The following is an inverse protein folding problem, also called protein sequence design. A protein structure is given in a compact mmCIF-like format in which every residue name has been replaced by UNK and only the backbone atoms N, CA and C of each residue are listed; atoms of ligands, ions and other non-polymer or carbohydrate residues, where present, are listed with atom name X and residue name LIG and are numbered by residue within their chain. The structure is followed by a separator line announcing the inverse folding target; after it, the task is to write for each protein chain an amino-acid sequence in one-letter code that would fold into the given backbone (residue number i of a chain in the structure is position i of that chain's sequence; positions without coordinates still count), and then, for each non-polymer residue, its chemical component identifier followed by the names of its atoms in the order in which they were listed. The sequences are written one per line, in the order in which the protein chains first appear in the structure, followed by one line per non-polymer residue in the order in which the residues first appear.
data_IF_896329143326
#
_entry.id   IF_896329143326
#
_cell.length_a   1.000
_cell.length_b   1.000
_cell.length_c   1.000
_cell.angle_alpha   90.00
_cell.angle_beta   90.00
_cell.angle_gamma   90.00
#
_symmetry.space_group_name_H-M   'P 1'
#
loop_
_entity.id
_entity.type
_entity.pdbx_description
1 polymer ?
#
# COMPACT_ATOMS: atom_id res chain seq x y z
N UNK A 1 8.74 23.16 29.42
CA UNK A 1 9.21 22.22 28.63
C UNK A 1 8.86 22.33 27.23
N UNK A 2 9.91 22.33 26.82
CA UNK A 2 9.20 22.77 25.18
C UNK A 2 11.28 22.65 24.22
N UNK A 3 11.50 21.15 24.88
CA UNK A 3 12.90 21.14 24.27
C UNK A 3 13.34 19.47 23.54
N UNK A 4 12.02 19.28 23.04
CA UNK A 4 12.17 17.37 22.54
C UNK A 4 11.46 17.22 20.96
N UNK A 5 10.84 18.05 20.10
CA UNK A 5 10.24 18.36 19.02
C UNK A 5 11.39 19.03 17.71
N UNK A 6 12.66 19.50 18.44
CA UNK A 6 13.84 20.36 17.58
C UNK A 6 14.57 19.03 17.10
N UNK A 7 14.91 17.87 17.77
CA UNK A 7 16.07 17.10 17.05
C UNK A 7 15.82 16.03 16.23
N UNK A 8 14.49 15.66 15.93
CA UNK A 8 14.13 15.05 14.89
C UNK A 8 14.17 15.60 13.23
N UNK A 9 14.21 16.74 13.09
CA UNK A 9 14.12 17.53 11.66
C UNK A 9 15.26 17.85 10.86
N UNK A 10 16.43 17.40 11.28
CA UNK A 10 17.87 17.77 11.02
C UNK A 10 18.91 16.83 10.28
N UNK A 11 18.28 15.15 9.86
CA UNK A 11 18.94 14.32 9.51
C UNK A 11 18.46 13.39 8.31
N UNK A 12 17.75 13.87 7.44
CA UNK A 12 17.18 13.58 6.41
C UNK A 12 18.21 14.23 5.26
N UNK A 13 18.61 12.91 4.42
CA UNK A 13 19.57 13.06 3.43
C UNK A 13 20.39 13.76 3.26
N UNK A 14 21.50 13.25 3.98
CA UNK A 14 22.88 13.93 3.86
C UNK A 14 23.92 13.85 2.20
N UNK A 15 23.63 12.70 1.60
CA UNK A 15 24.22 12.48 0.37
C UNK A 15 23.37 12.34 -0.93
N UNK A 16 23.90 12.81 -2.15
CA UNK A 16 22.98 12.49 -3.29
C UNK A 16 22.43 10.93 -3.78
N UNK A 17 23.69 10.19 -3.45
CA UNK A 17 23.34 8.88 -3.52
C UNK A 17 21.63 8.22 -2.52
N UNK A 18 21.60 8.74 -1.57
CA UNK A 18 20.54 8.31 -0.66
C UNK A 18 19.36 8.94 -1.20
N UNK A 19 19.56 9.96 -1.68
CA UNK A 19 18.40 10.67 -2.68
C UNK A 19 17.76 10.52 -3.61
N UNK A 20 18.62 9.51 -4.66
CA UNK A 20 18.37 8.38 -5.95
C UNK A 20 17.69 7.03 -5.30
N UNK A 21 18.46 6.68 -4.40
CA UNK A 21 17.43 5.49 -3.37
C UNK A 21 16.57 5.63 -3.62
N UNK A 22 16.25 6.26 -2.55
CA UNK A 22 14.87 6.87 -1.90
C UNK A 22 13.90 6.96 -3.18
N UNK A 23 14.49 7.92 -4.06
CA UNK A 23 13.56 7.92 -5.72
C UNK A 23 12.74 6.78 -6.21
N UNK A 24 14.04 5.94 -6.54
CA UNK A 24 13.79 4.97 -7.13
C UNK A 24 12.69 3.98 -6.11
N UNK A 25 12.71 4.04 -4.77
CA UNK A 25 11.77 3.04 -4.34
C UNK A 25 10.68 3.81 -4.62
N UNK A 26 10.72 4.60 -4.15
CA UNK A 26 8.96 5.80 -4.30
C UNK A 26 8.42 5.40 -5.78
N UNK A 27 8.99 5.23 -6.57
CA UNK A 27 8.61 5.18 -8.37
C UNK A 27 8.58 3.41 -7.80
N UNK A 28 9.21 2.53 -7.73
CA UNK A 28 8.59 1.08 -7.17
C UNK A 28 7.40 0.91 -6.27
N UNK A 29 7.28 1.92 -5.53
CA UNK A 29 6.32 1.66 -4.16
C UNK A 29 4.96 2.38 -5.21
N UNK A 30 4.72 3.30 -6.20
CA UNK A 30 3.90 4.25 -7.09
C UNK A 30 3.62 2.79 -8.25
N UNK A 31 4.27 2.12 -8.83
CA UNK A 31 4.13 1.45 -9.90
C UNK A 31 3.18 0.22 -8.87
N UNK A 32 4.08 -0.29 -8.14
CA UNK A 32 3.18 -1.06 -7.40
C UNK A 32 1.82 -1.45 -7.20
N UNK A 33 1.69 0.14 -6.09
CA UNK A 33 0.68 0.36 -5.96
C UNK A 33 -0.86 0.52 -6.61
N UNK A 34 0.12 1.59 -7.49
CA UNK A 34 -1.35 2.09 -8.84
C UNK A 34 -1.79 0.54 -9.74
N UNK A 35 -1.17 -0.07 -10.07
CA UNK A 35 -0.94 -1.09 -10.54
C UNK A 35 -2.04 -2.18 -10.33
N UNK A 36 -2.07 -2.18 -8.56
CA UNK A 36 -2.58 -3.81 -8.57
C UNK A 36 -3.06 -3.52 -6.75
N UNK A 37 -3.47 -1.88 -6.35
CA UNK A 37 -3.97 -1.98 -5.35
C UNK A 37 -4.47 -0.92 -4.96
N UNK A 38 -4.77 0.31 -6.06
CA UNK A 38 -5.36 1.43 -6.42
C UNK A 38 -6.80 1.49 -7.15
N UNK A 39 -7.25 -0.22 -6.67
CA UNK A 39 -8.54 -0.49 -7.79
C UNK A 39 -9.82 -1.12 -7.03
N UNK A 40 -10.52 -0.69 -7.65
CA UNK A 40 -12.13 -0.61 -6.90
C UNK A 40 -12.52 -1.88 -6.18
N UNK A 41 -11.62 -2.84 -6.82
CA UNK A 41 -11.84 -4.34 -6.32
C UNK A 41 -10.90 -4.39 -4.43
N UNK A 42 -9.69 -3.93 -5.12
CA UNK A 42 -9.37 -3.78 -3.84
C UNK A 42 -9.29 -2.79 -2.64
N UNK A 43 -10.44 -1.64 -3.02
CA UNK A 43 -10.63 -0.63 -2.35
C UNK A 43 -12.13 -1.31 -1.22
N UNK A 44 -13.04 -1.92 -2.30
CA UNK A 44 -14.58 -2.39 -1.52
C UNK A 44 -14.13 -3.85 -0.28
N UNK A 45 -12.75 -4.32 -0.82
CA UNK A 45 -12.54 -5.47 0.17
C UNK A 45 -11.97 -4.66 1.39
N UNK A 46 -11.05 -3.85 1.63
CA UNK A 46 -10.62 -2.85 2.74
C UNK A 46 -11.82 -2.43 3.27
N UNK A 47 -12.80 -1.83 2.86
CA UNK A 47 -14.42 -1.02 2.94
C UNK A 47 -15.09 -2.28 4.11
N UNK A 48 -15.27 -3.27 3.46
CA UNK A 48 -15.53 -4.20 4.52
C UNK A 48 -15.11 -4.80 5.86
N UNK A 49 -13.71 -4.54 5.41
CA UNK A 49 -12.62 -4.74 6.93
C UNK A 49 -12.79 -3.16 8.22
N UNK A 50 -13.88 -2.39 7.61
CA UNK A 50 -13.55 -1.26 8.52
C UNK A 50 -12.44 -0.69 8.47
N UNK A 51 -11.24 -0.70 7.25
CA UNK A 51 -10.55 0.11 6.73
C UNK A 51 -10.69 1.76 6.91
N UNK A 52 -9.90 2.63 7.48
CA UNK A 52 -9.86 3.81 7.63
C UNK A 52 -9.65 4.26 6.12
N UNK A 53 -11.03 4.77 5.20
CA UNK A 53 -9.97 5.52 4.21
C UNK A 53 -9.79 6.95 3.70
N UNK A 54 -9.37 7.55 5.21
CA UNK A 54 -8.33 8.70 5.42
C UNK A 54 -6.75 8.07 5.04
N UNK A 55 -6.45 7.04 5.30
CA UNK A 55 -5.40 6.57 5.17
C UNK A 55 -4.90 6.48 3.87
N UNK A 56 -5.61 5.64 2.79
CA UNK A 56 -6.16 5.70 1.26
C UNK A 56 -5.38 7.06 0.63
N UNK A 57 -6.09 8.47 1.13
CA UNK A 57 -5.33 9.68 0.88
C UNK A 57 -3.81 10.00 1.54
N UNK A 58 -3.25 9.20 3.02
CA UNK A 58 -2.18 9.67 3.14
C UNK A 58 -1.14 8.95 2.07
N UNK A 59 -1.50 7.53 1.47
CA UNK A 59 -0.59 6.59 0.52
C UNK A 59 -0.74 7.61 -0.50
N UNK A 60 -1.55 8.15 -1.50
CA UNK A 60 -2.01 8.96 -2.28
C UNK A 60 -0.87 10.65 -2.18
N UNK A 61 -1.20 10.69 -1.28
CA UNK A 61 0.05 12.13 -0.90
C UNK A 61 1.08 12.06 -1.02
N UNK A 62 2.16 10.89 -0.48
CA UNK A 62 3.20 10.09 -0.10
C UNK A 62 3.47 9.41 -1.92
N UNK A 63 2.59 9.44 -2.65
CA UNK A 63 2.93 8.52 -3.90
C UNK A 63 3.05 9.51 -4.85
N UNK A 64 2.07 10.62 -4.47
CA UNK A 64 2.37 11.68 -5.43
C UNK A 64 3.45 12.61 -5.36
N UNK A 65 4.52 12.95 -4.14
CA UNK A 65 5.95 13.48 -4.60
C UNK A 65 6.64 12.99 -5.38
N UNK A 66 7.21 14.03 -5.71
CA UNK A 66 7.94 13.44 -7.09
C UNK A 66 9.64 13.69 -6.49
N UNK A 67 10.13 14.16 -5.04
CA UNK A 67 11.18 13.94 -4.96
C UNK A 67 10.99 14.39 -2.97
N UNK A 68 11.90 13.30 -2.77
CA UNK A 68 12.33 13.25 -1.22
C UNK A 68 13.02 14.22 -0.51
N UNK A 69 12.30 14.94 -0.44
CA UNK A 69 13.57 16.76 0.80
C UNK A 69 12.73 16.51 1.60
N UNK A 70 13.55 17.09 3.10
CA UNK A 70 12.87 16.94 4.18
C UNK A 70 12.13 17.38 4.63
N UNK A 71 11.74 18.66 3.98
CA UNK A 71 10.25 19.62 4.40
C UNK A 71 9.09 18.56 4.08
N UNK A 72 8.94 17.66 3.54
CA UNK A 72 7.94 16.43 3.25
C UNK A 72 7.96 15.38 4.47
N UNK A 73 8.97 15.03 5.41
CA UNK A 73 9.16 13.69 6.53
C UNK A 73 7.82 13.28 7.22
N UNK A 74 6.78 14.40 7.24
CA UNK A 74 5.40 13.95 7.67
C UNK A 74 4.85 13.01 6.86
N UNK A 75 4.63 13.32 5.95
CA UNK A 75 4.03 12.80 4.15
C UNK A 75 4.46 11.80 4.09
N UNK A 76 5.56 11.33 4.52
CA UNK A 76 6.16 10.07 4.31
C UNK A 76 6.08 9.01 5.27
N UNK A 77 6.48 9.52 6.61
CA UNK A 77 5.85 8.95 8.11
C UNK A 77 4.41 8.87 7.84
N UNK A 78 3.53 9.33 7.63
CA UNK A 78 1.82 9.00 7.62
C UNK A 78 1.60 7.96 6.38
N UNK A 79 1.82 8.33 4.97
CA UNK A 79 1.61 7.28 4.03
C UNK A 79 2.49 5.99 4.01
N UNK A 80 3.66 5.98 4.53
CA UNK A 80 4.38 4.23 5.17
C UNK A 80 2.94 3.42 6.62
N UNK A 81 2.97 4.71 7.23
CA UNK A 81 1.87 3.71 8.31
C UNK A 81 1.03 3.77 8.01
N UNK A 82 -0.26 4.57 7.06
CA UNK A 82 -1.29 3.78 6.05
C UNK A 82 -0.59 2.50 5.40
N UNK A 83 -0.02 2.36 4.72
CA UNK A 83 0.84 1.52 3.74
C UNK A 83 1.05 -0.31 4.44
N UNK A 84 1.49 0.29 5.71
CA UNK A 84 1.83 -1.03 6.89
C UNK A 84 0.39 -1.06 7.45
N UNK A 85 -0.52 -0.45 7.80
CA UNK A 85 -2.40 -0.87 7.69
C UNK A 85 -2.46 -1.58 6.47
N UNK A 86 -2.36 -0.81 5.74
CA UNK A 86 -3.15 -1.77 4.13
C UNK A 86 -2.63 -3.48 4.25
N UNK A 87 -0.78 -3.46 4.89
CA UNK A 87 -0.78 -4.42 4.29
C UNK A 87 -1.15 -5.79 5.66
N UNK A 88 -1.11 -5.28 7.18
CA UNK A 88 -1.91 -5.88 8.20
C UNK A 88 -3.52 -6.06 8.44
N UNK A 89 -3.90 -5.40 7.62
CA UNK A 89 -5.14 -5.16 7.09
C UNK A 89 -5.66 -6.87 5.96
N UNK A 90 -4.69 -6.60 5.13
CA UNK A 90 -4.85 -7.25 3.97
C UNK A 90 -4.37 -8.56 4.19
N UNK A 91 -3.25 -8.88 5.14
CA UNK A 91 -2.62 -10.28 5.99
C UNK A 91 -3.08 -10.62 7.02
N UNK A 92 -4.41 -9.98 7.51
CA UNK A 92 -5.41 -10.29 8.99
C UNK A 92 -6.52 -11.03 8.53
N UNK A 93 -7.28 -10.29 7.35
CA UNK A 93 -8.90 -10.21 7.52
C UNK A 93 -9.52 -10.87 5.75
N UNK A 94 -8.44 -10.64 5.19
CA UNK A 94 -8.35 -10.08 3.62
C UNK A 94 -7.69 -11.41 3.00
N UNK A 95 -6.65 -11.91 3.02
CA UNK A 95 -6.08 -12.90 2.53
C UNK A 95 -6.81 -14.20 2.65
N UNK A 96 -7.03 -14.52 4.19
CA UNK A 96 -7.66 -15.58 4.88
C UNK A 96 -9.05 -16.08 4.19
N UNK A 97 -9.74 -14.98 4.00
CA UNK A 97 -11.05 -15.30 3.35
C UNK A 97 -11.27 -14.72 2.19
N UNK A 98 -9.94 -14.42 1.13
CA UNK A 98 -9.98 -13.84 -0.50
C UNK A 98 -11.46 -14.37 -0.70
N UNK A 99 -10.89 -15.76 -1.55
CA UNK A 99 -11.69 -16.63 -2.43
C UNK A 99 -12.96 -16.18 -1.93
N UNK A 100 -13.65 -16.20 -0.72
CA UNK A 100 -14.94 -15.95 -0.22
C UNK A 100 -15.48 -14.61 -0.16
N UNK A 101 -14.57 -13.64 0.09
CA UNK A 101 -15.33 -11.99 -0.21
C UNK A 101 -15.11 -11.58 -1.68
N UNK A 102 -14.10 -12.67 -2.45
CA UNK A 102 -14.30 -12.55 -4.14
C UNK A 102 -15.63 -13.47 -4.60
N UNK A 103 -16.22 -13.91 -3.99
CA UNK A 103 -17.08 -14.66 -4.34
C UNK A 103 -16.77 -16.05 -5.21
N UNK A 104 -15.62 -15.97 -5.38
CA UNK A 104 -15.01 -17.43 -6.44
C UNK A 104 -14.94 -18.69 -5.36
N UNK A 105 -15.32 -19.00 -4.71
CA UNK A 105 -15.37 -20.06 -3.86
C UNK A 105 -16.46 -21.31 -5.03
N UNK A 106 -16.22 -23.10 -4.36
CA UNK A 106 -17.21 -23.50 -5.24
C UNK A 106 -18.58 -23.45 -4.72
N UNK A 107 -18.92 -22.68 -3.35
CA UNK A 107 -20.01 -22.55 -3.15
C UNK A 107 -21.07 -21.50 -3.21
N UNK A 108 -20.54 -20.50 -4.23
CA UNK A 108 -20.91 -19.85 -4.98
C UNK A 108 -21.31 -19.88 -6.55
N UNK A 109 -22.85 -20.59 -6.34
CA UNK A 109 -23.40 -20.33 -7.80
C UNK A 109 -23.89 -19.38 -8.57
N UNK A 110 -23.62 -17.63 -8.76
CA UNK A 110 -23.99 -16.77 -9.32
C UNK A 110 -24.00 -17.12 -10.77
N UNK A 111 -25.42 -17.69 -11.87
CA UNK A 111 -25.29 -17.83 -12.68
C UNK A 111 -25.15 -16.45 -13.83
N UNK A 112 -25.31 -15.39 -13.33
CA UNK A 112 -25.54 -14.05 -13.61
C UNK A 112 -24.52 -13.17 -13.73
N UNK A 113 -23.22 -13.53 -13.17
CA UNK A 113 -22.30 -13.08 -13.39
C UNK A 113 -21.02 -13.18 -15.09
N UNK A 114 -20.61 -12.39 -15.26
CA UNK A 114 -19.75 -12.51 -16.72
C UNK A 114 -18.71 -13.38 -16.45
N UNK A 115 -18.47 -14.29 -17.08
CA UNK A 115 -17.08 -14.88 -17.25
C UNK A 115 -16.26 -13.99 -17.35
N UNK A 116 -15.74 -12.91 -17.49
CA UNK A 116 -14.56 -12.18 -17.90
C UNK A 116 -14.23 -11.68 -16.66
N UNK A 117 -15.42 -11.23 -15.85
CA UNK A 117 -15.09 -10.76 -14.05
C UNK A 117 -15.19 -12.00 -13.07
N UNK A 118 -15.25 -13.18 -13.36
CA UNK A 118 -14.97 -14.23 -12.73
C UNK A 118 -13.33 -14.55 -13.11
N UNK A 119 -12.78 -14.37 -14.40
CA UNK A 119 -11.44 -14.21 -14.57
C UNK A 119 -10.73 -13.80 -13.87
N UNK A 120 -11.41 -12.17 -14.10
CA UNK A 120 -10.18 -11.23 -13.18
C UNK A 120 -10.50 -11.01 -11.88
N UNK A 121 -11.46 -11.94 -11.22
CA UNK A 121 -11.59 -11.88 -9.72
C UNK A 121 -10.28 -13.35 -9.22
N UNK A 122 -10.29 -14.53 -10.38
CA UNK A 122 -9.35 -15.40 -9.77
C UNK A 122 -8.04 -15.17 -10.18
N UNK A 123 -7.90 -14.19 -11.24
CA UNK A 123 -6.46 -13.80 -11.56
C UNK A 123 -5.93 -12.81 -10.08
N UNK A 124 -6.71 -12.10 -9.57
CA UNK A 124 -6.63 -11.22 -8.35
C UNK A 124 -6.40 -11.72 -7.10
N UNK A 125 -7.43 -12.73 -7.51
CA UNK A 125 -6.71 -13.73 -6.00
C UNK A 125 -5.80 -14.08 -5.76
N UNK A 126 -5.05 -14.76 -7.45
CA UNK A 126 -3.77 -15.73 -7.30
C UNK A 126 -2.50 -14.44 -6.98
N UNK A 127 -2.57 -12.98 -7.64
CA UNK A 127 -1.52 -12.25 -7.30
C UNK A 127 -1.34 -11.41 -6.59
N UNK A 128 -2.76 -10.80 -5.81
CA UNK A 128 -2.66 -10.13 -4.71
C UNK A 128 -1.83 -10.87 -3.03
N UNK A 129 -1.52 -12.30 -3.13
CA UNK A 129 -0.59 -12.65 -1.85
C UNK A 129 0.95 -12.10 -2.49
N UNK A 130 0.84 -12.12 -3.49
CA UNK A 130 2.69 -11.95 -3.87
C UNK A 130 2.81 -10.19 -4.45
N UNK A 131 1.69 -10.08 -5.00
CA UNK A 131 1.65 -8.27 -4.75
C UNK A 131 1.94 -7.58 -3.28
N UNK A 132 1.22 -8.23 -2.22
CA UNK A 132 1.14 -7.62 -1.18
C UNK A 132 2.57 -8.37 -0.24
N UNK A 133 2.89 -9.55 -0.74
CA UNK A 133 4.40 -9.49 0.15
C UNK A 133 5.97 -8.49 -0.67
N UNK A 134 5.82 -8.04 -2.02
CA UNK A 134 6.54 -7.12 -2.65
C UNK A 134 6.18 -5.58 -2.02
N UNK A 135 4.93 -5.35 -1.76
CA UNK A 135 4.83 -4.43 -0.82
C UNK A 135 5.23 -4.03 0.26
N UNK A 136 5.40 -5.29 0.96
CA UNK A 136 5.79 -5.00 2.61
C UNK A 136 7.21 -5.21 2.21
N UNK A 137 8.51 -5.67 1.12
CA UNK A 137 9.24 -5.64 0.98
C UNK A 137 9.80 -4.08 0.87
N UNK A 138 9.07 -3.79 -0.11
CA UNK A 138 9.58 -2.01 -0.53
C UNK A 138 9.03 -1.09 0.36
N UNK A 139 8.27 -1.13 1.49
CA UNK A 139 7.85 -0.54 2.82
C UNK A 139 8.74 -0.70 3.42
N UNK A 140 9.55 -1.94 3.72
CA UNK A 140 10.71 -2.18 4.97
C UNK A 140 12.04 -1.96 4.21
N UNK A 141 12.04 -1.56 2.94
CA UNK A 141 13.60 -0.96 2.36
C UNK A 141 13.41 0.42 2.61
N UNK A 142 11.82 1.31 1.96
CA UNK A 142 12.16 2.59 2.45
C UNK A 142 12.16 2.99 3.42
N UNK A 143 11.42 1.88 4.35
CA UNK A 143 11.74 2.52 6.25
C UNK A 143 13.43 2.83 7.00
N UNK A 144 14.03 2.10 6.16
CA UNK A 144 15.74 1.58 6.14
C UNK A 144 16.44 2.97 5.63
N UNK A 145 15.88 3.30 4.78
CA UNK A 145 16.72 4.94 4.09
C UNK A 145 16.20 6.22 4.87
N UNK A 146 14.94 6.23 5.34
CA UNK A 146 14.41 7.45 6.01
C UNK A 146 14.63 7.10 7.68
#
# INVERSE_FOLDING_TARGET
MMYYQQTLTDSFMTSPAQADISSRIIDELRELYYGHFDNYRFVSLLEQNAFDQSKLRCIHSMLEIQSVYNTESIVFFDGIEALEEVILTSKRYILPALRDKLKISGFYQNSSESKDDLVMRNLFSYTLPYNLQRLEELVTEFKKIL
#
